data_IF_506698202538
#
_entry.id   IF_506698202538
#
_cell.length_a   1.000
_cell.length_b   1.000
_cell.length_c   1.000
_cell.angle_alpha   90.00
_cell.angle_beta   90.00
_cell.angle_gamma   90.00
#
_symmetry.space_group_name_H-M   'P 1'
#
loop_
_entity.id
_entity.type
_entity.pdbx_description
1 polymer ?
#
# COMPACT_ATOMS: atom_id res chain seq x y z
N UNK A 1 7.43 13.65 3.85
CA UNK A 1 6.75 13.01 3.06
C UNK A 1 6.83 11.33 2.94
N UNK A 2 5.57 10.67 3.67
CA UNK A 2 5.02 9.80 3.78
C UNK A 2 4.38 9.36 2.19
N UNK A 3 5.43 8.45 2.06
CA UNK A 3 5.12 7.56 0.71
C UNK A 3 3.61 6.61 1.21
N UNK A 4 2.62 6.97 0.72
CA UNK A 4 1.34 6.16 0.46
C UNK A 4 2.22 4.44 0.13
N UNK A 5 2.15 3.90 0.76
CA UNK A 5 2.89 2.54 0.23
C UNK A 5 2.41 1.47 -0.54
N UNK A 6 1.11 1.76 -0.78
CA UNK A 6 -0.33 0.65 -1.41
C UNK A 6 -0.15 1.10 -3.27
N UNK A 7 0.67 2.86 -3.52
CA UNK A 7 1.01 3.10 -5.08
C UNK A 7 2.01 2.77 -5.21
N UNK A 8 2.77 2.23 -4.93
CA UNK A 8 4.66 2.69 -5.66
C UNK A 8 4.81 0.69 -6.30
N UNK A 9 3.93 0.39 -6.55
CA UNK A 9 3.93 -1.13 -7.24
C UNK A 9 4.93 -2.18 -6.64
N UNK A 10 5.57 -2.25 -5.39
CA UNK A 10 6.54 -2.83 -5.05
C UNK A 10 6.31 -4.43 -4.87
N UNK A 11 4.87 -4.58 -3.93
CA UNK A 11 4.66 -6.17 -3.30
C UNK A 11 4.33 -7.22 -4.32
N UNK A 12 4.28 -6.71 -5.82
CA UNK A 12 4.66 -7.97 -6.97
C UNK A 12 6.23 -8.36 -6.99
N UNK A 13 7.42 -7.50 -6.68
CA UNK A 13 8.23 -7.84 -6.68
C UNK A 13 8.88 -8.76 -5.62
N UNK A 14 8.71 -8.07 -4.19
CA UNK A 14 8.93 -8.46 -2.76
C UNK A 14 8.02 -9.65 -3.07
N UNK A 15 6.89 -10.42 -3.18
CA UNK A 15 6.48 -11.53 -3.29
C UNK A 15 7.10 -12.47 -4.12
N UNK A 16 7.56 -12.06 -5.01
CA UNK A 16 8.23 -12.76 -6.48
C UNK A 16 10.02 -13.43 -5.45
N UNK A 17 9.85 -12.74 -5.10
CA UNK A 17 11.56 -13.02 -4.17
C UNK A 17 11.46 -13.68 -2.70
N UNK A 18 10.43 -13.50 -2.04
CA UNK A 18 9.95 -14.07 -1.07
C UNK A 18 9.87 -15.54 -1.63
N UNK A 19 9.07 -15.60 -2.54
CA UNK A 19 9.02 -17.23 -2.89
C UNK A 19 10.50 -17.73 -3.84
N UNK A 20 10.87 -16.81 -4.37
CA UNK A 20 12.34 -17.53 -5.43
C UNK A 20 13.47 -17.69 -3.86
N UNK A 21 13.13 -17.05 -2.67
CA UNK A 21 14.04 -17.87 -1.86
C UNK A 21 13.45 -18.87 -0.86
N UNK A 22 12.41 -18.89 -1.00
CA UNK A 22 11.65 -20.25 -0.50
C UNK A 22 12.05 -21.66 -1.57
N UNK A 23 12.18 -21.27 -2.55
CA UNK A 23 12.55 -22.51 -3.78
C UNK A 23 10.68 -22.86 -4.06
N UNK A 24 9.88 -21.51 -4.21
CA UNK A 24 8.99 -22.52 -4.43
C UNK A 24 8.65 -21.77 -6.21
N UNK A 25 7.90 -22.28 -7.09
CA UNK A 25 7.85 -21.97 -8.43
C UNK A 25 7.32 -20.33 -8.58
N UNK A 26 7.79 -19.70 -9.48
CA UNK A 26 8.04 -18.27 -9.79
C UNK A 26 8.03 -18.27 -11.22
N UNK A 27 6.81 -17.86 -11.69
CA UNK A 27 6.80 -17.46 -13.12
C UNK A 27 6.99 -15.97 -13.69
N UNK A 28 8.24 -16.08 -14.35
CA UNK A 28 9.04 -14.89 -14.62
C UNK A 28 9.55 -14.86 -13.52
N UNK A 29 11.10 -15.44 -13.07
CA UNK A 29 11.74 -15.15 -11.90
C UNK A 29 12.68 -13.96 -12.16
N UNK A 30 12.85 -13.32 -10.82
CA UNK A 30 13.76 -12.12 -10.60
C UNK A 30 15.08 -12.59 -11.55
N UNK A 31 15.47 -11.40 -12.13
CA UNK A 31 17.64 -11.83 -12.43
C UNK A 31 18.36 -12.53 -11.65
N UNK A 32 17.93 -11.84 -10.11
CA UNK A 32 18.83 -12.68 -9.10
C UNK A 32 17.35 -12.70 -7.76
N UNK A 33 17.75 -13.41 -7.02
CA UNK A 33 17.45 -13.74 -5.59
C UNK A 33 18.03 -12.44 -4.57
N UNK A 34 17.28 -11.23 -4.59
CA UNK A 34 17.47 -10.26 -3.77
C UNK A 34 17.64 -10.44 -1.76
N UNK A 35 16.29 -11.49 -1.40
CA UNK A 35 16.42 -11.52 -0.08
C UNK A 35 17.54 -11.92 0.77
N UNK A 36 17.82 -11.48 1.43
CA UNK A 36 19.17 -12.31 1.97
C UNK A 36 20.47 -13.11 1.39
N UNK A 37 20.12 -12.17 -0.64
CA UNK A 37 21.26 -12.91 -1.60
C UNK A 37 21.09 -14.08 -1.72
N UNK A 38 19.63 -14.88 -1.25
CA UNK A 38 19.12 -16.16 -1.80
C UNK A 38 19.23 -16.94 -0.46
N UNK A 39 19.70 -16.63 0.92
CA UNK A 39 20.09 -16.98 2.47
C UNK A 39 18.79 -17.07 2.48
N UNK A 40 18.10 -18.06 2.94
CA UNK A 40 16.93 -18.23 3.76
C UNK A 40 17.34 -17.51 5.07
N UNK A 41 18.01 -18.03 5.82
CA UNK A 41 18.44 -17.53 7.27
C UNK A 41 18.53 -15.86 7.57
N UNK A 42 19.34 -15.41 6.57
CA UNK A 42 19.48 -14.29 6.09
C UNK A 42 18.27 -12.95 5.82
N UNK A 43 17.70 -14.02 4.91
CA UNK A 43 16.48 -13.06 4.25
C UNK A 43 15.05 -13.07 5.50
N UNK A 44 15.13 -14.18 6.61
CA UNK A 44 14.16 -13.98 7.90
C UNK A 44 14.86 -13.16 8.58
N UNK A 45 15.97 -12.87 8.66
CA UNK A 45 16.35 -11.68 9.53
C UNK A 45 16.65 -10.86 9.12
N UNK A 46 16.66 -10.47 8.24
CA UNK A 46 16.44 -8.87 7.47
C UNK A 46 14.77 -8.32 7.44
N UNK A 47 13.77 -9.13 7.19
CA UNK A 47 12.88 -9.23 7.06
C UNK A 47 12.09 -8.86 8.73
N UNK A 48 12.65 -9.43 9.37
CA UNK A 48 11.87 -9.79 11.17
C UNK A 48 12.57 -7.94 11.64
N UNK A 49 13.90 -7.52 10.99
CA UNK A 49 14.52 -6.51 11.55
C UNK A 49 14.08 -5.35 11.29
N UNK A 50 13.64 -5.30 9.66
CA UNK A 50 12.88 -4.12 8.93
C UNK A 50 11.35 -4.31 9.59
N UNK A 51 10.74 -5.34 9.91
CA UNK A 51 9.50 -5.04 10.43
C UNK A 51 9.40 -4.55 12.14
N UNK A 52 10.46 -4.91 12.74
CA UNK A 52 10.85 -4.74 13.99
C UNK A 52 11.30 -3.14 14.29
N UNK A 53 11.69 -2.93 13.45
CA UNK A 53 12.34 -0.85 13.04
C UNK A 53 11.30 -0.40 12.66
N UNK A 54 10.31 -0.91 11.87
CA UNK A 54 9.38 -0.51 11.30
C UNK A 54 7.96 -0.19 12.71
N UNK A 55 8.16 -1.33 13.13
CA UNK A 55 6.83 -1.33 14.11
C UNK A 55 7.76 -0.26 15.67
N UNK A 56 8.45 0.04 15.83
CA UNK A 56 8.96 1.33 16.85
C UNK A 56 9.15 2.45 16.38
N UNK A 57 8.63 2.92 15.17
CA UNK A 57 8.09 4.15 15.20
C UNK A 57 6.72 4.63 15.46
N UNK A 58 6.86 5.59 15.94
CA UNK A 58 5.79 5.97 16.87
C UNK A 58 4.42 6.38 15.68
N UNK A 59 3.38 5.94 15.62
CA UNK A 59 2.34 6.28 14.94
C UNK A 59 2.28 7.91 14.95
N UNK A 60 2.48 8.74 15.95
CA UNK A 60 2.31 10.38 15.36
C UNK A 60 3.44 10.47 14.58
N UNK A 61 4.40 9.89 14.16
CA UNK A 61 5.66 10.38 13.38
C UNK A 61 5.33 9.98 12.31
N UNK A 62 4.48 8.80 11.78
CA UNK A 62 4.27 8.13 10.44
C UNK A 62 2.89 8.80 10.59
N UNK A 63 2.25 9.22 11.04
CA UNK A 63 0.55 9.84 10.53
C UNK A 63 0.76 11.21 11.68
N UNK A 64 1.62 12.31 10.81
CA UNK A 64 1.70 13.59 11.58
C UNK A 64 0.06 14.19 11.58
N UNK A 65 0.10 15.32 12.52
CA UNK A 65 -1.55 16.00 12.33
C UNK A 65 -1.42 17.12 11.38
N UNK A 66 -2.82 17.18 10.81
CA UNK A 66 -3.12 18.20 10.07
C UNK A 66 -4.11 19.01 10.04
N UNK A 67 -4.58 19.73 9.30
CA UNK A 67 -5.69 20.61 9.48
C UNK A 67 -7.20 19.19 9.59
N UNK A 68 -7.30 18.79 9.83
CA UNK A 68 -8.35 17.82 9.59
C UNK A 68 -8.10 16.60 10.48
N UNK A 69 -6.52 15.94 10.72
CA UNK A 69 -6.65 14.48 11.36
C UNK A 69 -5.86 14.99 13.20
N UNK A 70 -5.52 14.87 13.78
CA UNK A 70 -4.87 14.56 14.63
C UNK A 70 -3.19 13.61 14.25
N UNK A 71 -2.90 13.46 15.53
CA UNK A 71 -1.19 12.60 15.06
C UNK A 71 -1.67 11.56 15.85
N UNK A 72 -0.79 10.22 14.78
CA UNK A 72 -1.42 9.06 15.22
C UNK A 72 -2.70 8.64 14.80
N UNK A 73 -3.73 9.72 14.35
CA UNK A 73 -5.38 8.99 13.60
C UNK A 73 -4.97 8.49 11.81
N UNK A 74 -4.09 7.49 12.06
CA UNK A 74 -4.00 6.49 10.34
C UNK A 74 -5.12 6.26 9.65
N UNK A 75 -6.41 6.12 10.56
CA UNK A 75 -7.40 6.19 9.39
C UNK A 75 -8.10 6.98 8.61
N UNK A 76 -8.04 8.76 10.01
CA UNK A 76 -8.08 9.65 9.30
C UNK A 76 -6.66 10.29 8.09
N UNK A 77 -5.84 10.34 8.64
CA UNK A 77 -4.74 10.28 7.40
C UNK A 77 -5.08 9.83 5.76
N UNK A 78 -5.33 8.70 6.04
CA UNK A 78 -5.74 7.90 4.38
C UNK A 78 -7.16 8.26 4.41
N UNK A 79 -8.07 8.80 4.95
CA UNK A 79 -9.02 9.04 4.27
C UNK A 79 -9.34 10.59 2.52
N UNK A 80 -9.84 9.97 2.26
CA UNK A 80 -10.20 10.93 0.81
C UNK A 80 -11.11 12.02 1.45
N UNK A 81 -10.53 13.08 1.70
CA UNK A 81 -11.04 14.67 1.98
C UNK A 81 -11.41 15.21 0.92
N UNK A 82 -12.77 15.56 0.68
CA UNK A 82 -13.37 16.00 -0.91
C UNK A 82 -13.64 17.68 -0.47
N UNK A 83 -12.98 18.16 -1.39
CA UNK A 83 -12.26 19.76 -1.73
C UNK A 83 -14.23 20.39 -2.06
N UNK A 84 -14.62 21.00 -1.86
CA UNK A 84 -15.90 21.77 -1.85
C UNK A 84 -15.63 22.48 -2.98
N UNK A 85 -16.36 22.39 -4.41
CA UNK A 85 -15.99 23.63 -5.05
C UNK A 85 -17.23 24.38 -5.24
N UNK A 86 -18.41 23.87 -4.58
CA UNK A 86 -19.60 25.15 -4.53
C UNK A 86 -20.58 24.83 -3.39
N UNK A 87 -21.67 25.00 -3.18
CA UNK A 87 -22.50 24.95 -1.57
C UNK A 87 -22.79 23.87 -1.18
N UNK A 88 -22.13 22.59 -1.58
CA UNK A 88 -22.51 21.01 -1.50
C UNK A 88 -21.12 20.39 -0.82
N UNK A 89 -21.38 19.66 0.25
CA UNK A 89 -19.83 19.09 0.56
C UNK A 89 -20.53 17.55 0.75
N UNK A 90 -19.18 17.04 0.78
CA UNK A 90 -19.53 15.78 0.82
C UNK A 90 -18.68 15.08 2.13
N UNK A 91 -18.90 13.87 3.34
CA UNK A 91 -18.10 13.39 4.37
C UNK A 91 -17.30 12.96 3.63
N UNK A 92 -16.01 13.27 4.77
CA UNK A 92 -14.97 11.86 4.08
C UNK A 92 -14.89 10.91 4.18
N UNK A 93 -14.64 9.72 2.92
CA UNK A 93 -14.69 8.66 3.09
C UNK A 93 -12.98 7.59 3.03
N UNK A 94 -13.57 6.54 3.61
CA UNK A 94 -12.15 5.63 3.54
C UNK A 94 -11.51 5.53 1.93
N UNK A 95 -9.80 6.10 2.38
CA UNK A 95 -9.15 5.36 1.01
C UNK A 95 -9.62 4.17 0.06
N UNK A 96 -9.57 4.33 -1.06
CA UNK A 96 -9.71 3.13 -2.03
C UNK A 96 -8.87 3.24 -3.19
N UNK A 97 -8.39 2.32 -3.61
CA UNK A 97 -7.61 2.00 -4.67
C UNK A 97 -8.48 1.77 -6.35
N UNK A 98 -9.03 2.89 -6.21
CA UNK A 98 -10.40 3.06 -7.08
C UNK A 98 -10.05 4.47 -7.86
N UNK A 99 -10.28 4.28 -9.50
CA UNK A 99 -10.24 5.55 -10.64
C UNK A 99 -11.41 6.30 -9.48
N UNK A 100 -11.28 7.39 -9.95
CA UNK A 100 -12.48 8.85 -10.11
C UNK A 100 -14.03 8.92 -10.24
N UNK A 101 -13.80 8.06 -11.65
CA UNK A 101 -15.33 8.02 -12.57
C UNK A 101 -14.68 6.03 -12.76
N UNK A 102 -15.87 5.19 -12.60
CA UNK A 102 -16.47 4.05 -12.74
C UNK A 102 -17.62 4.19 -13.72
N UNK A 103 -17.74 3.38 -15.45
CA UNK A 103 -18.83 3.20 -16.11
C UNK A 103 -18.86 2.37 -15.96
N UNK A 104 -20.21 1.23 -15.47
CA UNK A 104 -20.49 -0.40 -16.33
C UNK A 104 -21.44 0.25 -17.50
N UNK A 105 -21.45 -0.19 -18.81
CA UNK A 105 -22.68 -0.13 -19.59
C UNK A 105 -22.55 -1.35 -20.24
N UNK A 106 -23.90 -1.85 -20.31
CA UNK A 106 -24.70 -2.95 -21.06
C UNK A 106 -25.26 -2.88 -21.81
N UNK A 107 -25.35 -3.25 -23.62
CA UNK A 107 -26.22 -3.05 -24.52
C UNK A 107 -27.48 -4.55 -24.36
N UNK A 108 -27.90 -4.75 -24.01
CA UNK A 108 -28.94 -6.15 -24.05
C UNK A 108 -29.59 -5.84 -25.89
N UNK A 109 -29.64 -6.67 -26.51
CA UNK A 109 -30.19 -7.19 -27.42
C UNK A 109 -31.33 -6.78 -27.79
N UNK A 110 -31.33 -5.75 -28.64
CA UNK A 110 -32.79 -5.11 -29.23
C UNK A 110 -33.37 -5.90 -29.86
N UNK A 111 -35.09 -6.09 -29.48
CA UNK A 111 -35.85 -6.82 -29.92
C UNK A 111 -36.76 -6.10 -30.77
#
# INVERSE_FOLDING_TARGET
MSNALLVSGWWGFADKDLRQVLGQPVKGPLARTYCGNGDLSSCRAALLSSLKRAAAVPAAEVYPADDNCKAGEQWCTDSIIHRALGGITQKAIHWQNRPTYQQVVESPAHR
#
